data_IF_932389589920
#
_entry.id   IF_932389589920
#
_cell.length_a   1.000
_cell.length_b   1.000
_cell.length_c   1.000
_cell.angle_alpha   90.00
_cell.angle_beta   90.00
_cell.angle_gamma   90.00
#
_symmetry.space_group_name_H-M   'P 1'
#
loop_
_entity.id
_entity.type
_entity.pdbx_description
1 polymer ?
#
# COMPACT_ATOMS: atom_id res chain seq x y z
N UNK A 1 5.14 -13.98 -28.74
CA UNK A 1 5.17 -12.93 -27.58
C UNK A 1 4.34 -13.56 -26.62
N UNK A 2 3.42 -14.33 -26.55
CA UNK A 2 2.41 -14.55 -25.00
C UNK A 2 3.23 -14.61 -24.06
N UNK A 3 4.22 -15.46 -23.70
CA UNK A 3 5.16 -15.32 -22.58
C UNK A 3 5.56 -14.09 -21.91
N UNK A 4 6.13 -12.97 -22.99
CA UNK A 4 6.58 -11.64 -22.33
C UNK A 4 5.06 -11.50 -21.90
N UNK A 5 4.05 -11.54 -22.25
CA UNK A 5 2.63 -10.18 -21.87
C UNK A 5 2.24 -10.99 -20.30
N UNK A 6 2.73 -12.25 -20.11
CA UNK A 6 2.42 -13.30 -19.14
C UNK A 6 3.30 -12.20 -17.79
N UNK A 7 4.43 -12.30 -17.83
CA UNK A 7 5.49 -12.19 -17.46
C UNK A 7 5.60 -10.91 -16.74
N UNK A 8 5.07 -9.93 -17.72
CA UNK A 8 4.58 -8.43 -17.60
C UNK A 8 3.62 -8.04 -16.37
N UNK A 9 2.31 -8.77 -16.31
CA UNK A 9 1.28 -9.40 -15.70
C UNK A 9 1.79 -9.93 -14.55
N UNK A 10 2.57 -10.48 -14.10
CA UNK A 10 2.84 -10.98 -12.41
C UNK A 10 3.96 -10.05 -12.19
N UNK A 11 4.40 -9.28 -13.02
CA UNK A 11 5.38 -7.90 -12.19
C UNK A 11 3.70 -6.70 -11.66
N UNK A 12 3.18 -6.51 -12.31
CA UNK A 12 2.27 -6.06 -12.36
C UNK A 12 1.77 -6.40 -10.91
N UNK A 13 1.09 -7.62 -10.66
CA UNK A 13 0.41 -8.47 -9.80
C UNK A 13 0.89 -8.19 -8.38
N UNK A 14 2.51 -8.92 -8.33
CA UNK A 14 3.34 -7.85 -7.80
C UNK A 14 3.78 -6.69 -6.97
N UNK A 15 3.44 -6.21 -7.69
CA UNK A 15 3.81 -4.52 -7.47
C UNK A 15 3.09 -4.27 -6.66
N UNK A 16 1.31 -4.36 -7.18
CA UNK A 16 0.22 -4.14 -6.93
C UNK A 16 0.43 -4.93 -5.30
N UNK A 17 0.35 -6.01 -4.63
CA UNK A 17 0.32 -6.59 -3.70
C UNK A 17 1.16 -6.09 -2.82
N UNK A 18 2.46 -5.79 -3.17
CA UNK A 18 3.33 -5.57 -2.44
C UNK A 18 3.04 -4.00 -1.66
N UNK A 19 3.22 -2.76 -2.55
CA UNK A 19 2.41 -1.59 -2.42
C UNK A 19 1.16 -1.88 -1.48
N UNK A 20 0.23 -2.87 -2.07
CA UNK A 20 -0.96 -2.72 -1.27
C UNK A 20 -0.90 -3.44 0.54
N UNK A 21 0.11 -3.90 0.72
CA UNK A 21 0.43 -4.63 2.71
C UNK A 21 1.14 -3.49 2.46
N UNK A 22 2.58 -3.11 2.05
CA UNK A 22 3.09 -1.66 2.67
C UNK A 22 2.75 -0.70 3.02
N UNK A 23 1.55 0.00 2.07
CA UNK A 23 0.54 1.30 2.63
C UNK A 23 -0.36 0.54 3.64
N UNK A 24 -1.16 -0.48 3.35
CA UNK A 24 -1.88 -0.81 4.77
C UNK A 24 -1.02 -1.14 6.10
N UNK A 25 0.48 -1.94 6.29
CA UNK A 25 0.69 -1.96 7.35
C UNK A 25 1.69 -0.51 8.26
N UNK A 26 1.92 0.50 7.02
CA UNK A 26 2.46 1.88 7.09
C UNK A 26 1.28 2.42 7.97
N UNK A 27 -0.17 2.54 7.52
CA UNK A 27 -1.16 3.11 7.94
C UNK A 27 -1.80 1.99 9.41
N UNK A 28 -1.29 1.49 9.71
CA UNK A 28 -1.34 0.51 11.07
C UNK A 28 -0.64 1.09 11.99
N UNK A 29 0.63 1.22 11.88
CA UNK A 29 2.09 1.58 12.19
C UNK A 29 1.47 3.03 12.63
N UNK A 30 1.03 3.83 11.75
CA UNK A 30 0.76 5.53 12.33
C UNK A 30 -0.18 5.31 12.84
N UNK A 31 -1.40 4.67 13.12
CA UNK A 31 -2.60 4.64 13.76
C UNK A 31 -1.85 4.52 15.40
N UNK A 32 -0.83 3.04 15.07
CA UNK A 32 -0.78 2.91 17.23
C UNK A 32 0.32 4.14 17.11
N UNK A 33 1.28 4.40 16.64
CA UNK A 33 1.71 5.60 16.92
C UNK A 33 1.27 7.05 17.50
N UNK A 34 0.15 7.31 16.43
CA UNK A 34 -0.63 8.28 16.78
C UNK A 34 -1.78 7.81 18.38
N UNK A 35 -1.87 6.69 18.75
CA UNK A 35 -2.89 6.41 19.75
C UNK A 35 -1.45 6.31 21.18
N UNK A 36 -0.40 6.00 20.66
CA UNK A 36 0.71 6.01 21.37
C UNK A 36 1.22 7.29 22.26
N UNK A 37 0.91 8.13 21.08
CA UNK A 37 1.47 9.77 21.39
C UNK A 37 0.71 10.31 21.91
N UNK A 38 -1.10 9.94 21.98
CA UNK A 38 -1.67 10.65 22.40
C UNK A 38 -2.19 9.95 23.87
N UNK A 39 -1.90 9.07 24.19
CA UNK A 39 -1.64 8.12 25.71
C UNK A 39 -0.77 8.77 26.37
N UNK A 40 0.75 8.80 25.65
CA UNK A 40 1.62 9.38 26.55
C UNK A 40 1.64 11.02 26.81
N UNK A 41 1.03 11.77 25.80
CA UNK A 41 1.53 13.23 26.02
C UNK A 41 0.25 13.54 26.80
N UNK A 42 -1.22 13.13 26.43
CA UNK A 42 -2.55 13.19 26.97
C UNK A 42 -2.97 12.71 28.27
N UNK A 43 -2.74 11.37 28.19
CA UNK A 43 -3.13 10.94 29.29
C UNK A 43 -4.33 10.09 29.14
N UNK A 44 -4.65 10.22 27.66
CA UNK A 44 -5.85 9.45 27.06
C UNK A 44 -5.74 7.60 27.39
N UNK A 45 -6.56 7.13 27.05
CA UNK A 45 -6.87 5.67 26.91
C UNK A 45 -6.18 5.13 25.68
N UNK A 46 -5.70 4.22 25.49
CA UNK A 46 -5.01 3.76 24.50
C UNK A 46 -5.70 2.81 24.33
N UNK A 47 -6.74 3.02 22.91
CA UNK A 47 -7.90 2.33 22.52
C UNK A 47 -8.29 1.80 21.34
N UNK A 48 -7.45 0.77 20.72
CA UNK A 48 -7.28 0.27 19.41
C UNK A 48 -8.51 -0.50 18.83
N UNK A 49 -9.58 -0.07 19.79
CA UNK A 49 -10.54 -0.61 19.56
C UNK A 49 -11.40 0.14 18.24
N UNK A 50 -11.25 1.87 18.44
CA UNK A 50 -11.58 2.08 17.61
C UNK A 50 -10.88 2.36 16.42
N UNK A 51 -9.84 1.74 16.21
CA UNK A 51 -8.96 1.45 15.47
C UNK A 51 -10.01 0.61 14.03
N UNK A 52 -10.55 1.21 13.32
CA UNK A 52 -11.41 0.53 12.26
C UNK A 52 -9.93 -0.14 11.30
N UNK A 53 -9.63 -1.25 11.79
CA UNK A 53 -8.01 -2.06 10.75
C UNK A 53 -8.74 -2.37 9.49
N UNK A 54 -10.12 -2.59 9.12
CA UNK A 54 -11.02 -2.81 8.49
C UNK A 54 -10.52 -1.30 6.81
N UNK A 55 -11.05 -0.50 7.66
CA UNK A 55 -10.99 1.04 6.78
C UNK A 55 -9.46 0.85 6.59
N UNK A 56 -8.11 0.98 7.34
CA UNK A 56 -7.16 1.17 6.73
C UNK A 56 -6.93 0.34 6.07
N UNK A 57 -7.16 -1.31 6.05
CA UNK A 57 -6.63 -2.26 4.76
C UNK A 57 -7.77 -1.83 3.23
N UNK A 58 -9.04 -1.52 3.72
CA UNK A 58 -9.47 -0.55 2.50
C UNK A 58 -8.78 0.44 2.13
N UNK A 59 -8.30 1.06 2.59
CA UNK A 59 -7.58 2.67 1.82
C UNK A 59 -6.10 2.31 1.51
N UNK A 60 -5.12 1.05 1.76
CA UNK A 60 -4.34 0.34 1.58
C UNK A 60 -4.44 -0.55 0.42
N UNK A 61 -5.42 -0.95 0.27
CA UNK A 61 -5.96 -1.55 -0.80
C UNK A 61 -5.83 -0.62 -2.24
N UNK A 62 -6.80 0.29 -2.19
CA UNK A 62 -7.15 1.66 -2.86
C UNK A 62 -5.73 2.47 -3.08
N UNK A 63 -4.90 2.60 -2.14
CA UNK A 63 -3.98 3.39 -2.61
C UNK A 63 -2.69 2.65 -2.79
N UNK A 64 -2.40 0.98 -2.65
CA UNK A 64 -1.69 0.48 -3.04
C UNK A 64 -2.13 -0.05 -4.52
N UNK A 65 -3.44 -0.06 -5.27
CA UNK A 65 -3.45 -0.40 -6.40
C UNK A 65 -3.62 1.11 -7.51
N UNK A 66 -3.78 2.23 -6.95
CA UNK A 66 -3.36 3.38 -7.37
C UNK A 66 -1.69 3.44 -7.94
N UNK A 67 -1.02 3.39 -6.53
CA UNK A 67 0.34 3.55 -6.62
C UNK A 67 0.67 2.26 -7.34
N UNK A 68 0.76 0.71 -7.20
CA UNK A 68 0.59 -0.05 -8.27
C UNK A 68 0.87 -0.15 -9.48
N UNK A 69 -0.27 0.79 -9.97
CA UNK A 69 -0.82 0.21 -11.75
C UNK A 69 0.14 1.49 -12.49
N UNK A 70 0.38 2.98 -11.19
CA UNK A 70 1.24 4.30 -11.60
C UNK A 70 2.38 3.69 -11.80
N UNK A 71 3.23 3.29 -10.85
CA UNK A 71 4.30 2.61 -10.71
C UNK A 71 4.76 1.94 -12.18
N UNK A 72 3.90 0.51 -12.62
CA UNK A 72 3.83 0.09 -13.81
C UNK A 72 3.63 0.72 -15.00
N UNK A 73 2.54 1.67 -15.25
CA UNK A 73 3.05 2.53 -16.33
C UNK A 73 3.99 3.34 -16.51
N UNK A 74 4.52 3.52 -15.37
CA UNK A 74 6.07 4.61 -15.51
C UNK A 74 7.37 3.54 -16.51
N UNK A 75 7.38 1.84 -15.74
CA UNK A 75 8.19 1.72 -16.28
C UNK A 75 8.05 0.95 -17.49
N UNK A 76 6.77 0.57 -17.45
CA UNK A 76 6.21 0.18 -19.09
C UNK A 76 6.60 1.35 -19.81
N UNK A 77 6.39 2.38 -19.62
CA UNK A 77 6.75 3.84 -20.50
C UNK A 77 8.05 3.91 -21.18
N UNK A 78 9.07 3.89 -19.50
CA UNK A 78 10.67 3.97 -19.94
C UNK A 78 10.63 2.67 -20.62
N UNK A 79 10.14 1.32 -20.44
CA UNK A 79 10.80 0.19 -21.06
C UNK A 79 10.72 0.21 -22.88
N UNK A 80 9.28 1.30 -23.03
CA UNK A 80 9.33 1.54 -24.48
C UNK A 80 9.97 2.36 -25.13
N UNK A 81 10.87 3.48 -24.17
CA UNK A 81 11.36 4.49 -24.39
C UNK A 81 12.68 4.37 -25.10
N UNK A 82 13.26 2.60 -24.27
CA UNK A 82 14.82 2.59 -24.52
C UNK A 82 14.71 1.42 -25.17
N UNK A 83 13.65 0.61 -25.37
CA UNK A 83 13.80 -0.21 -26.53
C UNK A 83 13.58 0.19 -28.26
#
# INVERSE_FOLDING_TARGET
MKYLKIRWLILLIYLILFLSLGMSLCFILFSMFIEFFFSVFYGLNFNISNIDVLKYIKIGFMGGGLGGVGGWYIYYRNYKKYK
#
